data_IF_814967926949
#
_entry.id   IF_814967926949
#
_cell.length_a   1.000
_cell.length_b   1.000
_cell.length_c   1.000
_cell.angle_alpha   90.00
_cell.angle_beta   90.00
_cell.angle_gamma   90.00
#
_symmetry.space_group_name_H-M   'P 1'
#
loop_
_entity.id
_entity.type
_entity.pdbx_description
1 polymer ?
#
# COMPACT_ATOMS: atom_id res chain seq x y z
N UNK A 1 -63.75 39.55 -18.14
CA UNK A 1 -65.04 40.55 -17.62
C UNK A 1 -65.58 39.55 -16.60
N UNK A 2 -65.82 40.18 -15.42
CA UNK A 2 -66.55 40.10 -13.98
C UNK A 2 -66.36 38.38 -13.59
N UNK A 3 -66.76 37.75 -12.29
CA UNK A 3 -66.34 38.73 -11.23
C UNK A 3 -67.02 37.85 -10.40
N UNK A 4 -66.96 37.73 -8.84
CA UNK A 4 -67.38 37.32 -8.04
C UNK A 4 -67.48 35.91 -7.41
N UNK A 5 -66.65 35.42 -6.33
CA UNK A 5 -66.71 35.69 -4.72
C UNK A 5 -68.06 34.90 -3.93
N UNK A 6 -67.17 34.56 -3.08
CA UNK A 6 -67.07 34.06 -1.47
C UNK A 6 -66.07 32.78 -0.88
N UNK A 7 -65.14 33.07 -0.43
CA UNK A 7 -65.36 33.98 0.99
C UNK A 7 -65.78 33.31 2.40
N UNK A 8 -64.99 32.76 2.72
CA UNK A 8 -64.77 32.46 4.28
C UNK A 8 -63.57 31.79 5.06
N UNK A 9 -62.38 32.35 5.56
CA UNK A 9 -61.70 32.76 6.86
C UNK A 9 -61.33 31.99 7.85
N UNK A 10 -60.96 31.81 8.41
CA UNK A 10 -60.26 32.22 9.29
C UNK A 10 -60.62 31.56 10.72
N UNK A 11 -59.47 30.34 11.24
CA UNK A 11 -59.06 30.16 12.44
C UNK A 11 -57.19 29.70 12.42
N UNK A 12 -56.24 30.72 13.19
CA UNK A 12 -55.05 30.61 13.34
C UNK A 12 -55.70 30.30 14.78
N UNK A 13 -54.41 29.01 15.06
CA UNK A 13 -53.89 29.12 16.39
C UNK A 13 -52.94 28.09 16.45
N UNK A 14 -51.79 29.14 16.84
CA UNK A 14 -50.32 29.58 16.78
C UNK A 14 -49.73 28.55 18.05
N UNK A 15 -49.29 27.33 18.41
CA UNK A 15 -48.78 26.65 18.93
C UNK A 15 -47.49 26.35 19.29
N UNK A 16 -46.64 27.68 19.09
CA UNK A 16 -45.08 27.33 19.13
C UNK A 16 -44.85 26.84 21.03
N UNK A 17 -43.33 26.06 20.98
CA UNK A 17 -42.56 25.96 22.06
C UNK A 17 -43.35 24.32 23.42
N UNK A 18 -42.68 23.45 22.86
CA UNK A 18 -41.21 23.34 23.95
C UNK A 18 -40.46 22.29 23.68
N UNK A 19 -39.11 22.83 23.57
CA UNK A 19 -37.96 21.51 24.10
C UNK A 19 -38.27 21.17 25.27
N UNK A 20 -37.90 20.17 25.70
CA UNK A 20 -37.51 19.14 27.12
C UNK A 20 -36.22 19.15 26.98
N UNK A 21 -35.32 20.68 27.74
CA UNK A 21 -34.15 20.69 27.80
C UNK A 21 -34.09 19.92 29.42
N UNK A 22 -33.25 19.29 28.79
CA UNK A 22 -32.66 17.71 30.24
C UNK A 22 -31.01 18.42 30.42
N UNK A 23 -30.68 19.39 30.70
CA UNK A 23 -29.12 19.31 31.43
C UNK A 23 -29.38 18.47 32.69
N UNK A 24 -28.62 16.79 32.78
CA UNK A 24 -28.49 16.51 33.86
C UNK A 24 -26.67 16.75 34.00
N UNK A 25 -26.51 17.98 34.42
CA UNK A 25 -25.11 17.77 35.26
C UNK A 25 -24.67 16.57 36.14
N UNK A 26 -23.07 16.46 35.37
CA UNK A 26 -23.03 15.20 35.52
C UNK A 26 -21.22 16.21 36.11
N UNK A 27 -20.81 16.06 37.48
CA UNK A 27 -19.63 16.32 38.40
C UNK A 27 -18.76 16.18 38.11
N UNK A 28 -18.07 17.00 37.13
CA UNK A 28 -16.27 16.62 37.52
C UNK A 28 -15.81 16.47 38.08
N UNK A 29 -15.28 15.32 38.87
CA UNK A 29 -14.04 15.08 39.89
C UNK A 29 -12.57 15.30 39.65
N UNK A 30 -12.62 16.07 39.30
CA UNK A 30 -10.87 16.16 39.68
C UNK A 30 -10.65 14.82 40.95
N UNK A 31 -9.83 13.79 40.21
CA UNK A 31 -9.03 12.92 41.11
C UNK A 31 -7.58 13.50 40.63
N UNK A 32 -6.41 14.36 41.18
CA UNK A 32 -5.22 14.27 41.09
C UNK A 32 -4.90 13.13 41.19
N UNK A 33 -4.55 12.86 40.47
CA UNK A 33 -3.12 11.64 40.88
C UNK A 33 -1.65 12.17 40.59
N UNK A 34 -1.21 12.67 41.93
CA UNK A 34 0.25 12.83 42.05
C UNK A 34 0.95 12.16 41.49
N UNK A 35 1.39 12.82 40.52
CA UNK A 35 2.98 12.53 39.98
C UNK A 35 4.06 11.95 41.43
N UNK A 36 4.54 10.11 40.92
CA UNK A 36 5.33 9.90 41.46
C UNK A 36 6.21 9.19 40.61
N UNK A 37 7.51 10.66 40.31
CA UNK A 37 8.34 10.24 39.61
C UNK A 37 9.11 9.15 39.91
N UNK A 38 9.26 7.87 39.35
CA UNK A 38 9.66 7.03 39.58
C UNK A 38 11.83 6.73 39.46
N UNK A 39 12.38 7.56 40.11
CA UNK A 39 13.63 7.26 39.92
C UNK A 39 14.56 6.10 39.63
N UNK A 40 14.53 5.55 38.50
CA UNK A 40 15.46 4.56 38.33
C UNK A 40 16.81 4.66 38.39
N UNK A 41 17.09 4.37 39.50
CA UNK A 41 18.73 4.53 40.51
C UNK A 41 18.86 3.00 39.57
N UNK A 42 20.55 3.41 38.60
CA UNK A 42 21.10 2.46 38.09
C UNK A 42 21.95 1.83 39.23
N UNK A 43 22.03 0.71 38.87
CA UNK A 43 22.90 -0.32 39.95
C UNK A 43 23.92 -0.80 38.84
N UNK A 44 24.80 -0.55 38.10
CA UNK A 44 25.84 -0.93 37.55
C UNK A 44 26.77 -2.11 38.52
N UNK A 45 26.30 -3.21 37.95
CA UNK A 45 27.37 -4.42 38.50
C UNK A 45 28.54 -4.11 37.54
N UNK A 46 29.33 -4.18 38.55
CA UNK A 46 30.91 -4.34 38.47
C UNK A 46 31.37 -5.68 38.26
N UNK A 47 31.80 -6.34 37.42
CA UNK A 47 32.45 -7.91 37.00
C UNK A 47 34.14 -7.44 36.62
N UNK A 48 34.83 -7.77 37.36
CA UNK A 48 36.35 -7.91 37.27
C UNK A 48 36.66 -9.37 37.47
N UNK A 49 37.42 -9.53 36.55
CA UNK A 49 37.98 -10.54 36.14
C UNK A 49 38.35 -11.06 34.88
N UNK A 50 39.67 -11.29 34.24
CA UNK A 50 41.03 -11.08 33.98
C UNK A 50 41.41 -12.41 33.30
N UNK A 51 41.88 -12.02 31.98
CA UNK A 51 43.00 -12.62 31.57
C UNK A 51 42.74 -14.46 30.91
N UNK A 52 42.68 -14.47 29.66
CA UNK A 52 44.22 -15.24 29.26
C UNK A 52 44.22 -15.16 27.75
N UNK A 53 45.95 -15.03 27.61
CA UNK A 53 46.38 -14.63 25.85
C UNK A 53 46.08 -15.22 24.90
N UNK A 54 46.42 -14.58 23.52
CA UNK A 54 47.10 -14.97 22.33
C UNK A 54 46.52 -16.41 21.82
N UNK A 55 46.78 -16.17 20.35
CA UNK A 55 48.14 -15.62 19.38
C UNK A 55 47.26 -15.59 17.57
N UNK A 56 48.36 -14.59 16.90
CA UNK A 56 49.14 -14.42 15.91
C UNK A 56 48.15 -14.78 14.88
N UNK A 57 48.00 -14.08 13.65
CA UNK A 57 48.17 -14.29 12.31
C UNK A 57 48.33 -15.34 11.93
N UNK A 58 47.79 -15.79 10.72
CA UNK A 58 48.61 -16.31 9.68
C UNK A 58 47.42 -16.00 8.57
N UNK A 59 48.44 -15.30 7.12
CA UNK A 59 47.95 -15.13 6.01
C UNK A 59 48.59 -15.85 5.31
N UNK A 60 48.01 -16.76 4.63
CA UNK A 60 48.12 -17.86 3.24
C UNK A 60 46.79 -18.22 2.20
N UNK A 61 46.21 -17.25 1.35
CA UNK A 61 46.89 -17.52 -0.39
C UNK A 61 46.03 -18.06 -0.67
N UNK A 62 45.94 -17.79 -2.37
CA UNK A 62 44.99 -18.54 -3.12
C UNK A 62 45.25 -19.82 -3.41
N UNK A 63 44.56 -20.35 -3.76
CA UNK A 63 44.12 -21.31 -5.11
C UNK A 63 42.95 -21.85 -5.59
N UNK A 64 42.71 -21.82 -7.02
CA UNK A 64 41.14 -21.92 -7.78
C UNK A 64 41.06 -23.56 -7.63
N UNK A 65 39.79 -24.07 -7.11
CA UNK A 65 38.99 -25.70 -7.58
C UNK A 65 38.46 -25.90 -8.82
N UNK A 66 39.86 -26.10 -9.97
CA UNK A 66 39.58 -27.18 -10.69
C UNK A 66 38.08 -27.12 -12.02
N UNK A 67 38.74 -26.71 -12.80
CA UNK A 67 38.05 -26.58 -14.38
C UNK A 67 37.51 -28.09 -14.65
N UNK A 68 35.81 -28.01 -14.60
CA UNK A 68 35.33 -29.16 -15.34
C UNK A 68 35.31 -28.72 -16.90
N UNK A 69 35.57 -29.42 -17.57
CA UNK A 69 35.33 -29.29 -19.21
C UNK A 69 34.28 -30.10 -19.28
N UNK A 70 33.40 -29.62 -20.25
CA UNK A 70 32.02 -29.17 -20.78
C UNK A 70 31.94 -29.08 -21.99
N UNK A 71 32.30 -30.20 -23.33
CA UNK A 71 32.86 -30.31 -24.85
C UNK A 71 31.78 -29.33 -25.75
N UNK A 72 32.67 -28.82 -26.55
CA UNK A 72 31.78 -27.91 -27.64
C UNK A 72 30.65 -29.55 -27.92
N UNK A 73 29.48 -29.36 -27.94
CA UNK A 73 28.72 -30.08 -29.09
C UNK A 73 27.97 -28.55 -30.18
N UNK A 74 28.19 -28.81 -31.11
CA UNK A 74 27.64 -27.85 -32.47
C UNK A 74 26.46 -28.91 -32.43
N UNK A 75 25.41 -28.52 -32.17
CA UNK A 75 24.01 -28.85 -32.74
C UNK A 75 23.10 -27.63 -32.87
N UNK A 76 23.09 -27.39 -34.25
CA UNK A 76 22.04 -26.25 -34.73
C UNK A 76 21.05 -26.65 -34.59
N UNK A 77 19.87 -26.22 -33.36
CA UNK A 77 18.29 -25.82 -33.35
C UNK A 77 17.99 -24.36 -33.51
N UNK A 78 17.99 -23.83 -34.95
CA UNK A 78 17.79 -22.84 -35.22
C UNK A 78 15.85 -22.76 -34.63
N UNK A 79 15.33 -21.99 -33.96
CA UNK A 79 14.48 -22.10 -33.40
C UNK A 79 13.87 -20.35 -33.65
N UNK A 80 13.72 -20.14 -34.76
CA UNK A 80 12.98 -18.87 -35.07
C UNK A 80 11.91 -18.79 -33.92
N UNK A 81 12.39 -17.51 -32.84
CA UNK A 81 11.70 -16.69 -32.41
C UNK A 81 12.07 -15.52 -32.59
N UNK A 82 11.46 -14.74 -33.39
CA UNK A 82 11.42 -13.35 -33.77
C UNK A 82 10.23 -12.87 -32.89
N UNK A 83 10.46 -13.05 -31.54
CA UNK A 83 9.70 -12.72 -30.52
C UNK A 83 9.13 -10.57 -31.23
N UNK A 84 7.85 -10.61 -31.86
CA UNK A 84 7.65 -9.51 -31.77
C UNK A 84 7.69 -8.23 -30.71
N UNK A 85 8.55 -7.23 -30.92
CA UNK A 85 8.97 -6.06 -30.11
C UNK A 85 7.47 -6.23 -28.99
N UNK A 86 7.67 -6.39 -27.29
CA UNK A 86 6.88 -6.42 -26.35
C UNK A 86 6.70 -4.98 -26.09
N UNK A 87 5.37 -4.57 -26.59
CA UNK A 87 5.34 -3.06 -26.82
C UNK A 87 4.53 -2.77 -25.16
N UNK A 88 5.53 -2.28 -24.29
CA UNK A 88 5.27 -1.62 -23.41
C UNK A 88 4.02 -0.74 -23.38
N UNK A 89 3.35 -1.10 -21.91
CA UNK A 89 2.13 0.19 -22.26
C UNK A 89 3.08 0.99 -21.95
N UNK A 90 2.64 2.49 -23.07
CA UNK A 90 3.11 3.57 -23.15
C UNK A 90 3.51 4.44 -22.02
N UNK A 91 2.54 4.24 -20.74
CA UNK A 91 2.84 4.76 -19.30
C UNK A 91 3.73 4.01 -17.96
N UNK A 92 4.60 2.60 -18.84
CA UNK A 92 4.73 1.93 -17.98
C UNK A 92 6.13 2.35 -17.60
N UNK A 93 6.98 3.36 -18.21
CA UNK A 93 8.23 3.60 -17.41
C UNK A 93 8.34 5.35 -16.86
N UNK A 94 6.82 5.48 -16.90
CA UNK A 94 6.85 6.65 -15.51
C UNK A 94 5.93 7.81 -16.82
N UNK A 95 5.31 9.42 -16.11
CA UNK A 95 5.08 10.24 -16.99
C UNK A 95 5.64 10.33 -18.03
N UNK A 96 5.20 11.10 -19.13
CA UNK A 96 5.75 11.85 -19.87
C UNK A 96 4.67 13.07 -20.63
N UNK A 97 5.18 14.02 -21.28
CA UNK A 97 3.74 14.95 -21.63
C UNK A 97 3.21 15.01 -22.26
N UNK A 98 2.94 13.77 -23.39
CA UNK A 98 2.17 13.38 -24.39
C UNK A 98 1.07 12.65 -23.45
N UNK A 99 1.20 11.84 -22.53
CA UNK A 99 0.22 11.26 -21.48
C UNK A 99 -0.34 11.76 -19.99
N UNK A 100 0.17 13.24 -20.05
CA UNK A 100 -0.26 14.16 -19.06
C UNK A 100 -1.22 14.66 -20.04
N UNK A 101 -1.69 14.68 -21.18
CA UNK A 101 -2.77 15.25 -21.49
C UNK A 101 -3.77 14.99 -21.18
N UNK A 102 -4.47 16.13 -20.53
CA UNK A 102 -6.01 15.41 -19.68
C UNK A 102 -6.66 15.81 -18.31
N UNK A 103 -7.48 15.66 -18.51
CA UNK A 103 -7.88 16.44 -16.60
C UNK A 103 -7.27 15.42 -15.70
N UNK A 104 -7.28 16.04 -14.72
CA UNK A 104 -6.39 15.46 -13.88
C UNK A 104 -6.71 14.30 -12.95
N UNK A 105 -8.29 14.65 -12.52
CA UNK A 105 -9.24 14.07 -12.42
C UNK A 105 -9.86 12.18 -12.98
N UNK A 106 -9.05 12.30 -14.49
CA UNK A 106 -9.12 10.67 -15.21
C UNK A 106 -8.02 9.91 -15.04
N UNK A 107 -7.05 10.51 -14.04
CA UNK A 107 -6.08 9.37 -14.00
C UNK A 107 -6.51 8.39 -12.64
N UNK A 108 -6.36 6.97 -12.66
CA UNK A 108 -6.48 6.49 -11.47
C UNK A 108 -5.73 5.16 -11.06
N UNK A 109 -5.62 4.47 -9.92
CA UNK A 109 -4.68 3.53 -9.75
C UNK A 109 -5.89 2.41 -9.45
N UNK A 110 -5.69 1.14 -10.19
CA UNK A 110 -6.46 -0.03 -9.02
C UNK A 110 -5.27 -1.37 -9.20
N UNK A 111 -5.38 -2.03 -8.24
CA UNK A 111 -4.93 -3.03 -7.79
C UNK A 111 -6.05 -4.24 -7.54
N UNK A 112 -5.32 -5.56 -8.88
CA UNK A 112 -6.11 -6.61 -8.59
C UNK A 112 -5.14 -7.78 -8.69
N UNK A 113 -5.52 -8.69 -8.01
CA UNK A 113 -5.27 -10.02 -7.91
C UNK A 113 -5.61 -11.00 -9.10
N UNK A 114 -4.55 -11.61 -10.12
CA UNK A 114 -4.40 -12.58 -10.73
C UNK A 114 -5.69 -13.72 -10.63
N UNK A 115 -6.08 -14.05 -11.09
CA UNK A 115 -6.79 -15.63 -10.88
C UNK A 115 -6.25 -16.39 -11.53
N UNK A 116 -6.21 -17.59 -10.55
CA UNK A 116 -5.13 -18.45 -10.75
C UNK A 116 -5.57 -19.28 -11.39
N UNK A 117 -6.13 -19.19 -13.09
CA UNK A 117 -5.98 -20.51 -14.05
C UNK A 117 -5.49 -21.80 -14.32
N UNK A 118 -4.13 -21.15 -13.87
CA UNK A 118 -3.22 -22.25 -14.01
C UNK A 118 -2.24 -22.27 -12.73
N UNK A 119 -1.12 -23.80 -12.83
CA UNK A 119 -0.50 -24.11 -11.41
C UNK A 119 0.66 -22.81 -11.26
N UNK A 120 0.56 -21.85 -12.15
CA UNK A 120 2.11 -21.19 -11.83
C UNK A 120 1.62 -19.76 -11.06
N UNK A 121 0.36 -19.41 -11.06
CA UNK A 121 -0.12 -17.70 -11.12
C UNK A 121 -0.57 -17.80 -9.81
N UNK A 122 -0.03 -18.22 -8.39
CA UNK A 122 -0.17 -18.40 -7.13
C UNK A 122 -0.31 -17.00 -6.08
N UNK A 123 -1.51 -16.48 -6.39
CA UNK A 123 -1.75 -15.28 -6.32
C UNK A 123 -0.78 -13.58 -6.50
N UNK A 124 -0.40 -13.85 -7.68
CA UNK A 124 0.15 -12.42 -8.17
C UNK A 124 -0.75 -11.45 -8.32
N UNK A 125 -0.41 -10.30 -8.24
CA UNK A 125 -0.90 -8.95 -8.19
C UNK A 125 -0.27 -8.30 -9.41
N UNK A 126 -1.49 -7.26 -9.44
CA UNK A 126 -0.99 -6.25 -10.47
C UNK A 126 -1.62 -5.10 -9.80
N UNK A 127 -0.98 -3.97 -10.10
CA UNK A 127 -1.09 -2.01 -9.96
C UNK A 127 -1.46 -1.69 -11.86
N UNK A 128 -2.61 -1.33 -11.87
CA UNK A 128 -2.55 -0.66 -13.42
C UNK A 128 -3.14 0.39 -13.41
N UNK A 129 -2.33 1.22 -14.21
CA UNK A 129 -2.99 2.99 -14.24
C UNK A 129 -3.53 2.97 -15.36
N UNK A 130 -5.09 3.61 -14.94
CA UNK A 130 -5.92 4.03 -16.13
C UNK A 130 -6.02 5.78 -16.16
N UNK A 131 -6.17 6.28 -17.42
CA UNK A 131 -6.92 7.02 -17.61
C UNK A 131 -7.90 7.23 -18.73
N UNK A 132 -9.30 7.58 -17.36
CA UNK A 132 -10.78 7.01 -17.98
C UNK A 132 -10.58 5.40 -17.87
N UNK A 133 -10.99 5.00 -19.17
CA UNK A 133 -11.14 3.58 -19.58
C UNK A 133 -9.78 3.16 -20.57
N UNK A 134 -8.75 3.80 -20.67
CA UNK A 134 -7.70 3.45 -21.09
C UNK A 134 -6.85 3.30 -20.23
N UNK A 135 -6.26 1.72 -20.38
CA UNK A 135 -4.80 2.08 -19.17
C UNK A 135 -3.82 2.20 -20.19
N UNK A 136 -3.01 3.16 -19.14
CA UNK A 136 -1.51 3.30 -19.66
C UNK A 136 -0.63 2.55 -19.37
N UNK A 137 -0.26 1.68 -18.31
CA UNK A 137 0.75 1.24 -17.40
C UNK A 137 0.01 0.06 -16.25
N UNK A 138 1.12 -1.03 -16.16
CA UNK A 138 0.43 -1.98 -15.50
C UNK A 138 1.91 -2.66 -15.08
N UNK A 139 2.14 -2.76 -13.71
CA UNK A 139 2.59 -3.09 -13.19
C UNK A 139 2.68 -4.58 -12.07
N UNK A 140 3.64 -5.84 -11.99
CA UNK A 140 3.91 -6.64 -11.09
C UNK A 140 3.88 -6.53 -9.70
N UNK A 141 2.87 -6.71 -9.10
CA UNK A 141 2.80 -6.49 -7.39
C UNK A 141 2.86 -8.06 -7.30
N UNK A 142 2.95 -7.73 -5.40
CA UNK A 142 2.75 -9.19 -4.42
C UNK A 142 2.03 -8.27 -3.11
N UNK A 143 0.86 -9.25 -2.88
CA UNK A 143 0.11 -8.42 -1.35
C UNK A 143 -0.23 -9.92 -1.02
N UNK A 144 0.37 -9.85 0.45
CA UNK A 144 0.41 -10.38 1.87
C UNK A 144 1.15 -12.26 1.24
N UNK A 145 0.97 -13.00 2.04
CA UNK A 145 1.76 -14.48 2.06
C UNK A 145 0.96 -15.03 0.81
N UNK A 146 2.00 -15.78 -0.32
CA UNK A 146 1.19 -17.13 -1.08
C UNK A 146 0.69 -18.03 -0.19
N UNK A 147 0.76 -17.99 0.90
CA UNK A 147 1.01 -19.58 2.00
C UNK A 147 -0.58 -18.95 2.60
N UNK A 148 -1.29 -17.88 2.84
CA UNK A 148 -2.21 -17.17 3.04
C UNK A 148 -3.46 -16.89 2.15
N UNK A 149 -3.74 -17.96 0.90
CA UNK A 149 -4.80 -16.69 0.45
C UNK A 149 -6.02 -16.21 0.38
N UNK A 150 -6.51 -17.22 1.23
CA UNK A 150 -8.06 -17.21 2.17
C UNK A 150 -8.22 -16.57 3.66
N UNK A 151 -7.11 -16.37 3.88
CA UNK A 151 -6.89 -15.52 5.11
C UNK A 151 -7.60 -14.34 5.49
N UNK A 152 -8.16 -13.98 6.72
CA UNK A 152 -9.24 -12.85 6.47
C UNK A 152 -8.62 -11.37 6.34
N UNK A 153 -9.05 -11.02 4.86
CA UNK A 153 -8.08 -9.39 4.86
C UNK A 153 -8.87 -8.54 6.06
N UNK A 154 -9.90 -8.34 6.43
CA UNK A 154 -10.46 -7.20 7.12
C UNK A 154 -10.02 -6.85 8.12
N UNK A 155 -10.18 -7.59 9.37
CA UNK A 155 -10.28 -8.25 10.84
C UNK A 155 -9.02 -8.48 11.43
N UNK A 156 -8.21 -9.17 10.86
CA UNK A 156 -7.08 -9.84 11.34
C UNK A 156 -6.26 -9.35 11.32
N UNK A 157 -5.33 -8.74 11.45
CA UNK A 157 -4.42 -7.84 11.84
C UNK A 157 -2.51 -9.04 11.37
N UNK A 158 -1.65 -8.60 10.73
CA UNK A 158 -0.44 -9.40 11.05
C UNK A 158 -1.01 -11.57 10.75
N UNK A 159 -1.94 -11.66 10.20
CA UNK A 159 -2.48 -12.94 9.61
C UNK A 159 -1.67 -13.39 8.70
N UNK A 160 -0.79 -12.05 7.89
CA UNK A 160 -0.38 -12.40 6.59
C UNK A 160 -1.21 -12.58 5.47
N UNK A 161 -2.45 -11.80 5.55
CA UNK A 161 -3.20 -11.97 4.54
C UNK A 161 -3.07 -10.72 3.48
N UNK A 162 -3.76 -10.64 2.09
CA UNK A 162 -3.37 -9.72 1.34
C UNK A 162 -3.81 -8.40 1.77
N UNK A 163 -3.68 -7.17 0.85
CA UNK A 163 -4.03 -5.91 1.16
C UNK A 163 -6.03 -6.20 0.77
N UNK A 164 -6.94 -5.61 1.81
CA UNK A 164 -8.56 -5.99 1.81
C UNK A 164 -8.74 -5.53 0.38
N UNK A 165 -9.84 -5.55 0.17
CA UNK A 165 -10.98 -5.18 -1.03
C UNK A 165 -11.41 -3.89 -0.55
N UNK A 166 -11.40 -2.95 -1.38
CA UNK A 166 -12.14 -1.72 -0.98
C UNK A 166 -10.81 -0.46 -2.27
N UNK A 167 -11.56 0.85 -1.69
CA UNK A 167 -11.01 2.01 -1.71
C UNK A 167 -10.47 2.50 -0.81
N UNK A 168 -9.32 3.16 -0.96
CA UNK A 168 -8.30 3.60 -0.31
C UNK A 168 -8.31 4.92 -0.51
N UNK A 169 -7.56 5.97 0.09
CA UNK A 169 -6.91 7.19 -0.09
C UNK A 169 -5.39 6.85 -0.50
N UNK A 170 -5.10 7.12 -1.40
CA UNK A 170 -3.86 7.48 -1.32
C UNK A 170 -3.19 8.86 -1.10
N UNK A 171 -2.03 8.41 -0.23
CA UNK A 171 -1.18 9.09 -0.13
C UNK A 171 0.13 9.63 -1.14
N UNK A 172 0.60 11.03 -1.08
CA UNK A 172 1.99 11.36 -2.43
C UNK A 172 3.09 10.29 -1.96
N UNK A 173 3.80 10.06 -2.79
CA UNK A 173 5.02 9.69 -2.74
C UNK A 173 6.06 10.19 -1.52
N UNK A 174 6.62 9.07 -0.78
CA UNK A 174 7.42 9.85 0.70
C UNK A 174 8.80 9.36 0.77
N UNK A 175 9.34 9.65 1.14
CA UNK A 175 11.14 8.88 1.28
C UNK A 175 10.47 7.80 2.18
N UNK A 176 11.30 6.83 2.42
CA UNK A 176 11.19 5.79 3.68
C UNK A 176 12.59 4.93 3.28
N UNK A 177 13.60 5.62 3.91
CA UNK A 177 15.14 4.82 3.94
C UNK A 177 15.66 5.51 2.22
N UNK A 178 15.91 4.25 2.21
CA UNK A 178 16.44 4.28 0.40
C UNK A 178 15.05 4.25 -0.14
N UNK A 179 13.58 3.86 0.47
CA UNK A 179 12.90 3.45 -0.22
C UNK A 179 11.83 4.52 -0.76
N UNK A 180 10.78 4.27 -1.31
CA UNK A 180 9.65 5.14 -1.41
C UNK A 180 8.26 4.48 -0.23
N UNK A 181 7.72 5.29 -0.23
CA UNK A 181 6.01 4.42 1.03
C UNK A 181 5.39 5.30 -0.27
N UNK A 182 3.91 5.33 -0.51
CA UNK A 182 3.21 5.75 -0.59
C UNK A 182 1.64 4.80 0.38
N UNK A 183 1.30 5.88 1.08
CA UNK A 183 0.37 5.65 2.54
C UNK A 183 -0.76 5.06 1.58
N UNK A 184 -1.60 3.97 2.40
CA UNK A 184 -3.05 3.76 2.03
C UNK A 184 -4.44 3.95 3.06
N UNK A 185 -4.97 4.37 2.97
CA UNK A 185 -6.01 4.89 4.08
C UNK A 185 -7.01 4.44 3.84
N UNK A 186 -7.40 3.03 4.29
CA UNK A 186 -9.19 2.55 3.82
C UNK A 186 -10.23 3.37 4.10
N UNK A 187 -11.20 3.86 3.16
CA UNK A 187 -12.32 4.48 2.65
C UNK A 187 -13.60 3.22 3.50
N UNK A 188 -13.03 2.09 4.05
CA UNK A 188 -14.16 1.02 4.96
C UNK A 188 -13.58 0.76 6.03
N UNK A 189 -14.57 -0.12 7.12
CA UNK A 189 -14.21 -0.31 8.36
C UNK A 189 -13.42 -1.60 8.18
N UNK A 190 -12.47 -1.32 8.80
CA UNK A 190 -11.20 -2.30 8.97
C UNK A 190 -10.43 -2.34 10.54
N UNK A 191 -10.16 -3.26 11.05
CA UNK A 191 -8.82 -3.26 12.02
C UNK A 191 -7.57 -3.00 11.54
N UNK A 192 -6.95 -3.44 9.99
CA UNK A 192 -5.79 -3.31 9.53
C UNK A 192 -5.49 -1.60 9.19
N UNK A 193 -4.04 -1.59 9.68
CA UNK A 193 -3.69 -0.27 9.53
C UNK A 193 -1.90 -0.19 8.92
N UNK A 194 -0.98 1.05 8.57
CA UNK A 194 -0.30 0.51 8.20
C UNK A 194 0.13 0.20 7.33
N UNK A 195 -1.07 0.53 6.30
CA UNK A 195 -1.23 -0.24 4.68
C UNK A 195 -0.21 0.69 3.36
N UNK A 196 0.51 0.31 2.49
CA UNK A 196 0.96 1.31 1.74
C UNK A 196 0.94 0.30 0.08
N UNK A 197 1.80 0.98 -0.64
CA UNK A 197 2.46 1.05 -1.97
C UNK A 197 4.30 0.65 -1.36
N UNK A 198 4.85 0.03 -1.46
CA UNK A 198 6.38 0.02 -1.50
C UNK A 198 7.03 -0.80 -2.26
N UNK A 199 8.47 -1.03 -1.84
CA UNK A 199 9.76 -1.79 -2.34
C UNK A 199 9.28 -3.11 -1.79
N UNK A 200 9.82 -4.13 -2.07
CA UNK A 200 9.07 -5.38 -1.50
C UNK A 200 9.77 -5.99 -0.07
N UNK A 201 8.45 -5.86 0.65
CA UNK A 201 8.93 -6.71 2.14
C UNK A 201 7.61 -7.60 1.90
N UNK A 202 7.84 -8.72 1.69
CA UNK A 202 6.43 -9.35 1.46
C UNK A 202 5.44 -10.51 2.39
N UNK A 203 4.15 -9.90 3.21
CA UNK A 203 4.11 -10.53 4.45
C UNK A 203 3.30 -9.93 5.25
N UNK A 204 3.36 -8.37 4.64
CA UNK A 204 2.76 -7.21 6.08
C UNK A 204 1.22 -6.94 5.45
N UNK A 205 0.97 -7.65 4.45
CA UNK A 205 -0.55 -7.08 4.11
C UNK A 205 -0.63 -6.09 3.06
N UNK A 206 0.25 -5.18 2.91
CA UNK A 206 0.91 -4.06 1.87
C UNK A 206 0.65 -4.66 0.57
N UNK A 207 0.96 -3.54 -0.54
CA UNK A 207 1.25 -4.22 -2.07
C UNK A 207 2.68 -3.76 -2.33
N UNK A 208 3.08 -4.77 -1.93
CA UNK A 208 4.80 -4.94 -2.62
C UNK A 208 4.46 -4.16 -4.02
N UNK A 209 5.83 -3.88 -4.46
CA UNK A 209 6.39 -3.76 -6.09
C UNK A 209 7.70 -4.04 -6.44
N UNK A 210 7.50 -5.28 -6.71
CA UNK A 210 9.48 -6.11 -6.96
C UNK A 210 10.29 -5.52 -7.10
N UNK A 211 9.77 -4.69 -8.30
CA UNK A 211 11.12 -3.98 -9.11
C UNK A 211 10.96 -2.18 -8.80
N UNK A 212 12.25 -1.70 -8.31
CA UNK A 212 12.56 -0.55 -7.64
C UNK A 212 12.01 0.60 -8.68
N UNK A 213 12.46 0.23 -10.22
CA UNK A 213 12.08 1.43 -11.30
C UNK A 213 10.45 1.46 -11.41
N UNK A 214 10.14 -0.07 -11.24
CA UNK A 214 8.49 0.22 -11.30
C UNK A 214 7.94 0.95 -10.31
N UNK A 215 7.69 0.95 -9.09
CA UNK A 215 7.90 2.04 -7.84
C UNK A 215 7.86 3.23 -7.68
N UNK A 216 9.34 3.59 -8.48
CA UNK A 216 9.40 5.06 -9.02
C UNK A 216 8.53 5.37 -10.22
N UNK A 217 8.17 4.70 -11.34
CA UNK A 217 7.37 5.03 -12.23
C UNK A 217 5.94 5.30 -11.69
N UNK A 218 5.47 3.99 -10.73
CA UNK A 218 4.12 4.29 -10.67
C UNK A 218 3.97 6.21 -9.52
N UNK A 219 4.99 6.21 -8.14
CA UNK A 219 5.41 7.20 -7.68
C UNK A 219 5.35 8.62 -8.92
N UNK A 220 6.44 8.63 -9.77
CA UNK A 220 6.23 9.49 -10.78
C UNK A 220 4.61 9.76 -11.15
N UNK A 221 4.51 8.94 -11.58
CA UNK A 221 2.22 9.10 -12.32
C UNK A 221 1.96 9.85 -11.12
N UNK A 222 1.47 9.24 -9.69
CA UNK A 222 0.86 9.79 -8.63
C UNK A 222 0.73 11.34 -7.83
N UNK A 223 2.51 11.73 -8.37
CA UNK A 223 3.19 13.02 -8.03
C UNK A 223 2.48 13.87 -9.19
N UNK A 224 2.70 13.56 -10.61
CA UNK A 224 2.49 14.18 -11.75
C UNK A 224 1.08 14.56 -12.22
N UNK A 225 -0.14 13.83 -12.15
CA UNK A 225 -1.30 13.54 -11.84
C UNK A 225 -1.81 13.87 -10.55
N UNK A 226 -1.63 13.97 -9.41
CA UNK A 226 -2.16 13.97 -8.47
C UNK A 226 -3.47 13.07 -7.99
N UNK A 227 -3.20 11.90 -8.39
CA UNK A 227 -3.82 10.74 -8.16
C UNK A 227 -3.77 10.31 -6.57
N UNK A 228 -4.94 10.20 -6.00
CA UNK A 228 -5.51 10.60 -4.28
C UNK A 228 -6.17 8.96 -3.53
N UNK A 229 -6.23 8.17 -4.95
CA UNK A 229 -7.30 7.23 -5.08
C UNK A 229 -6.60 6.03 -5.22
N UNK A 230 -6.67 4.87 -4.90
CA UNK A 230 -6.44 3.24 -5.28
C UNK A 230 -7.86 2.58 -4.89
N UNK A 231 -7.75 1.84 -5.90
CA UNK A 231 -9.12 0.98 -5.81
C UNK A 231 -8.80 -0.63 -5.80
N UNK A 232 -9.62 -1.62 -4.82
CA UNK A 232 -8.61 -2.69 -4.62
C UNK A 232 -9.10 -3.74 -5.06
N UNK A 233 -8.98 -4.90 -5.85
CA UNK A 233 -9.98 -5.37 -6.60
C UNK A 233 -9.89 -7.15 -6.84
N UNK A 234 -10.73 -7.86 -6.40
CA UNK A 234 -10.21 -9.62 -6.77
C UNK A 234 -9.86 -9.94 -7.78
#
# INVERSE_FOLDING_TARGET
MHGLQRSESSKFTNKQAQKPNNKKFFRSKHRETNSKAMHYKATLHIIKGLFLAAPLLLIMSCEPGISAKQSASKDEIKRSNTQKPNNLDSGQTGPNPALLQGHRDSFSLKARRLSSTGSNNNGQWLVELFQGSERLARWPAISGYNTKPTADRRWSPGNGAALPIGDYLLGQPEPWGADIWLNLQPQFKTDRSGLGIHHCNPGSGCLCIPSRNDLEAIAAWVKATGIDKLTVQN
#
